data_IF_254653015933
#
_entry.id   IF_254653015933
#
_cell.length_a   1.000
_cell.length_b   1.000
_cell.length_c   1.000
_cell.angle_alpha   90.00
_cell.angle_beta   90.00
_cell.angle_gamma   90.00
#
_symmetry.space_group_name_H-M   'P 1'
#
loop_
_entity.id
_entity.type
_entity.pdbx_description
1 polymer ?
#
# COMPACT_ATOMS: atom_id res chain seq x y z
N UNK A 1 -4.93 -3.29 23.71
CA UNK A 1 -3.79 -3.64 23.18
C UNK A 1 -2.69 -2.99 23.14
N UNK A 2 -1.29 -3.96 23.65
CA UNK A 2 0.00 -3.65 23.95
C UNK A 2 0.30 -3.56 22.46
N UNK A 3 1.58 -2.16 22.33
CA UNK A 3 2.55 -2.29 20.88
C UNK A 3 2.88 -3.26 20.35
N UNK A 4 3.57 -4.85 21.47
CA UNK A 4 3.81 -5.99 20.87
C UNK A 4 2.60 -6.75 20.94
N UNK A 5 1.07 -6.54 20.62
CA UNK A 5 -0.01 -7.17 20.86
C UNK A 5 0.14 -6.79 18.48
N UNK A 6 0.00 -5.26 18.81
CA UNK A 6 -0.48 -4.47 17.65
C UNK A 6 0.64 -5.30 16.86
N UNK A 7 2.10 -5.07 16.90
CA UNK A 7 3.18 -5.61 16.01
C UNK A 7 2.80 -7.14 15.42
N UNK A 8 2.50 -7.61 16.17
CA UNK A 8 1.63 -8.98 15.35
C UNK A 8 1.14 -8.86 14.25
N UNK A 9 -0.03 -8.17 13.98
CA UNK A 9 -0.85 -7.94 13.11
C UNK A 9 -0.53 -7.03 12.25
N UNK A 10 0.70 -6.10 12.56
CA UNK A 10 1.43 -5.32 11.46
C UNK A 10 2.26 -6.01 10.65
N UNK A 11 3.11 -6.96 11.54
CA UNK A 11 3.72 -7.69 10.84
C UNK A 11 3.41 -8.94 9.77
N UNK A 12 2.25 -9.54 10.19
CA UNK A 12 1.42 -10.09 9.33
C UNK A 12 1.04 -9.61 8.01
N UNK A 13 0.56 -8.13 8.25
CA UNK A 13 -0.03 -7.11 6.99
C UNK A 13 1.68 -7.09 5.64
N UNK A 14 2.41 -6.67 6.83
CA UNK A 14 3.56 -6.24 6.07
C UNK A 14 4.30 -7.33 4.92
N UNK A 15 4.12 -8.20 5.84
CA UNK A 15 4.92 -10.06 5.28
C UNK A 15 4.14 -10.36 4.17
N UNK A 16 2.68 -10.60 4.14
CA UNK A 16 1.60 -10.39 2.99
C UNK A 16 1.83 -9.88 1.59
N UNK A 17 1.80 -8.16 2.33
CA UNK A 17 2.30 -7.05 1.29
C UNK A 17 3.88 -7.28 0.28
N UNK A 18 4.47 -8.16 1.38
CA UNK A 18 6.15 -8.16 1.38
C UNK A 18 5.83 -9.74 -0.19
N UNK A 19 5.27 -10.48 -0.04
CA UNK A 19 4.97 -11.49 -0.61
C UNK A 19 4.20 -11.23 -1.83
N UNK A 20 3.29 -10.84 -1.69
CA UNK A 20 2.57 -10.06 -2.82
C UNK A 20 3.24 -9.21 -3.61
N UNK A 21 4.41 -8.34 -3.46
CA UNK A 21 5.05 -7.47 -4.36
C UNK A 21 6.06 -8.21 -4.76
N UNK A 22 6.77 -8.89 -4.33
CA UNK A 22 8.08 -10.13 -5.07
C UNK A 22 7.28 -10.94 -5.73
N UNK A 23 5.93 -11.36 -5.58
CA UNK A 23 5.53 -12.37 -7.08
C UNK A 23 4.80 -11.31 -7.99
N UNK A 24 4.82 -10.30 -7.80
CA UNK A 24 4.40 -9.44 -8.87
C UNK A 24 5.75 -8.61 -9.83
N UNK A 25 6.87 -8.52 -8.73
CA UNK A 25 8.05 -8.01 -9.63
C UNK A 25 9.00 -9.65 -10.01
N UNK A 26 8.75 -10.59 -9.50
CA UNK A 26 9.00 -11.74 -9.76
C UNK A 26 8.65 -12.00 -11.52
N UNK A 27 7.20 -11.71 -11.43
CA UNK A 27 5.61 -12.16 -12.88
C UNK A 27 6.16 -11.19 -13.76
N UNK A 28 6.95 -9.90 -13.80
CA UNK A 28 7.06 -8.77 -14.39
C UNK A 28 8.54 -8.89 -15.03
N UNK A 29 9.55 -9.44 -14.09
CA UNK A 29 10.54 -9.80 -14.99
C UNK A 29 10.89 -10.82 -15.89
N UNK A 30 10.32 -12.29 -15.02
CA UNK A 30 10.18 -13.30 -15.86
C UNK A 30 9.35 -14.11 -16.71
N UNK A 31 7.77 -13.78 -16.15
CA UNK A 31 6.74 -14.22 -17.49
C UNK A 31 6.28 -13.48 -18.40
N UNK A 32 6.14 -11.74 -17.92
CA UNK A 32 6.12 -10.97 -18.64
C UNK A 32 6.84 -10.55 -19.73
N UNK A 33 7.10 -10.51 -21.48
CA UNK A 33 8.27 -9.83 -22.09
C UNK A 33 7.14 -8.53 -23.05
N UNK A 34 6.21 -8.74 -22.90
CA UNK A 34 4.92 -7.82 -24.10
C UNK A 34 3.56 -7.77 -22.81
N UNK A 35 3.43 -6.13 -22.99
CA UNK A 35 1.95 -5.99 -21.44
C UNK A 35 0.84 -5.74 -22.51
N UNK A 36 0.59 -6.71 -23.42
CA UNK A 36 -0.41 -6.35 -24.48
C UNK A 36 -1.76 -7.65 -23.56
N UNK A 37 -1.53 -7.86 -22.92
CA UNK A 37 -2.49 -8.91 -22.39
C UNK A 37 -2.92 -7.85 -21.43
N UNK A 38 -4.43 -7.41 -21.16
CA UNK A 38 -5.10 -6.25 -20.66
C UNK A 38 -5.54 -7.34 -18.91
N UNK A 39 -5.74 -8.59 -18.99
CA UNK A 39 -6.62 -9.43 -17.95
C UNK A 39 -5.37 -9.28 -16.97
N UNK A 40 -4.03 -10.10 -17.25
CA UNK A 40 -3.01 -10.15 -16.79
C UNK A 40 -2.45 -8.56 -16.41
N UNK A 41 -3.07 -7.34 -16.89
CA UNK A 41 -1.87 -5.98 -16.14
C UNK A 41 -3.34 -5.63 -15.24
N UNK A 42 -4.74 -5.95 -15.25
CA UNK A 42 -5.69 -5.55 -14.63
C UNK A 42 -5.41 -6.47 -13.11
N UNK A 43 -4.57 -7.77 -13.43
CA UNK A 43 -4.24 -7.97 -12.01
C UNK A 43 -3.55 -7.95 -11.37
N UNK A 44 -2.39 -6.94 -11.88
CA UNK A 44 -1.41 -6.68 -11.15
C UNK A 44 -1.78 -5.25 -11.00
N UNK A 45 -2.32 -4.04 -11.32
CA UNK A 45 -2.87 -3.18 -10.53
C UNK A 45 -3.84 -3.74 -9.14
N UNK A 46 -4.60 -5.03 -9.27
CA UNK A 46 -5.11 -5.38 -7.84
C UNK A 46 -4.56 -5.90 -6.94
N UNK A 47 -3.48 -6.44 -7.57
CA UNK A 47 -2.12 -6.74 -6.93
C UNK A 47 -1.74 -5.86 -5.62
N UNK A 48 -1.04 -4.84 -6.69
CA UNK A 48 -0.39 -3.61 -6.21
C UNK A 48 -1.50 -2.97 -5.42
N UNK A 49 -2.30 -2.13 -5.48
CA UNK A 49 -3.10 -1.65 -5.03
C UNK A 49 -3.51 -2.33 -3.39
N UNK A 50 -3.96 -3.83 -3.52
CA UNK A 50 -4.18 -4.53 -2.56
C UNK A 50 -3.08 -4.72 -1.30
N UNK A 51 -1.90 -4.58 -2.13
CA UNK A 51 -0.55 -4.94 -1.45
C UNK A 51 -0.09 -3.71 -0.77
N UNK A 52 -0.47 -2.36 -1.52
CA UNK A 52 -0.43 -1.02 -0.68
C UNK A 52 -1.18 -0.60 -0.13
N UNK A 53 -2.62 -0.91 0.36
CA UNK A 53 -3.12 -1.11 1.32
C UNK A 53 -3.05 -1.73 2.34
N UNK A 54 -2.59 -2.80 2.67
CA UNK A 54 -1.39 -3.43 3.49
C UNK A 54 -0.39 -2.85 4.13
N UNK A 55 0.18 -2.38 2.94
CA UNK A 55 1.33 -1.78 3.98
C UNK A 55 0.77 -0.49 4.59
N UNK A 56 -0.23 0.26 4.20
CA UNK A 56 -0.44 1.15 4.86
C UNK A 56 -1.33 1.28 6.01
N UNK A 57 -2.38 0.24 6.11
CA UNK A 57 -2.73 -0.57 7.08
C UNK A 57 -2.18 -0.76 8.34
N UNK A 58 -1.35 -1.69 7.66
CA UNK A 58 -0.05 -1.82 9.14
C UNK A 58 -0.01 -0.48 9.76
N UNK A 59 0.94 0.14 9.07
CA UNK A 59 0.58 1.72 9.99
C UNK A 59 -0.41 2.06 10.75
N UNK A 60 -1.50 2.01 10.30
CA UNK A 60 -2.48 2.38 10.96
C UNK A 60 -2.91 1.34 12.33
N UNK A 61 -1.90 0.34 12.25
CA UNK A 61 -2.12 -0.88 13.42
C UNK A 61 -1.43 0.21 14.48
N UNK A 62 -0.24 0.00 14.08
CA UNK A 62 0.54 0.61 15.04
C UNK A 62 0.31 2.15 15.66
N UNK A 63 -0.15 2.93 14.66
CA UNK A 63 -0.39 4.16 15.62
C UNK A 63 -1.56 4.48 16.41
N UNK A 64 -2.59 3.67 16.02
CA UNK A 64 -3.79 3.77 16.67
C UNK A 64 -4.24 3.02 17.89
N UNK A 65 -5.00 3.37 18.72
CA UNK A 65 -4.99 2.81 19.97
C UNK A 65 -6.52 1.77 19.66
N UNK A 66 -6.24 0.80 20.00
CA UNK A 66 -7.17 -0.70 19.95
C UNK A 66 -7.60 -1.12 21.47
N UNK A 67 -8.59 -1.34 22.13
CA UNK A 67 -8.98 -2.06 22.90
C UNK A 67 -8.68 -3.54 23.05
N UNK A 68 -8.79 -3.97 22.11
CA UNK A 68 -8.84 -5.52 21.43
C UNK A 68 -8.94 -5.79 19.95
N UNK A 69 -8.67 -6.89 19.61
CA UNK A 69 -9.19 -7.67 18.23
C UNK A 69 -10.01 -6.84 17.30
N UNK A 70 -10.99 -6.80 18.38
CA UNK A 70 -12.27 -6.95 17.52
C UNK A 70 -12.65 -5.28 17.23
N UNK A 71 -12.34 -4.23 17.73
CA UNK A 71 -12.28 -2.86 17.40
C UNK A 71 -10.90 -2.75 16.56
N UNK A 72 -9.55 -3.22 16.24
CA UNK A 72 -8.66 -3.58 15.52
C UNK A 72 -9.47 -3.97 14.07
N UNK A 73 -10.41 -5.03 13.97
CA UNK A 73 -10.77 -5.41 13.15
C UNK A 73 -11.74 -4.11 12.48
N UNK A 74 -12.98 -4.24 13.15
CA UNK A 74 -13.87 -2.94 12.58
C UNK A 74 -13.30 -1.70 12.08
N UNK A 75 -12.29 -1.48 12.73
CA UNK A 75 -11.42 -0.09 12.36
C UNK A 75 -11.07 -0.34 10.76
N UNK A 76 -9.95 -1.38 10.81
CA UNK A 76 -9.56 -1.88 9.29
C UNK A 76 -10.70 -2.08 8.26
N UNK A 77 -12.07 -2.52 8.79
CA UNK A 77 -13.38 -3.23 7.40
C UNK A 77 -13.69 -1.04 7.63
N UNK A 78 -13.99 -0.76 8.41
CA UNK A 78 -14.30 0.77 8.21
C UNK A 78 -13.50 1.08 7.66
N UNK A 79 -12.43 1.81 7.21
CA UNK A 79 -11.25 1.84 6.31
C UNK A 79 -11.51 1.50 5.23
N UNK A 80 -12.47 0.72 4.77
CA UNK A 80 -12.23 -0.32 3.34
C UNK A 80 -10.75 -0.16 2.59
N UNK A 81 -11.13 -0.20 1.19
CA UNK A 81 -10.00 -0.54 0.40
C UNK A 81 -9.41 1.02 -0.47
N UNK A 82 -9.97 2.13 0.05
CA UNK A 82 -9.67 3.22 -0.31
C UNK A 82 -8.32 3.63 0.35
N UNK A 83 -7.43 3.78 -0.38
CA UNK A 83 -5.90 4.54 0.04
C UNK A 83 -6.16 5.53 0.23
N UNK A 84 -6.62 6.85 -0.12
CA UNK A 84 -7.54 8.06 0.10
C UNK A 84 -7.12 8.19 2.10
N UNK A 85 -8.50 7.72 2.34
CA UNK A 85 -9.08 7.17 3.64
C UNK A 85 -8.09 7.01 4.48
N UNK A 86 -7.03 5.69 4.27
CA UNK A 86 -5.73 5.26 4.90
C UNK A 86 -4.91 6.60 5.21
N UNK A 87 -4.72 7.20 3.85
CA UNK A 87 -3.64 8.05 4.26
C UNK A 87 -4.34 9.20 5.45
N UNK A 88 -5.58 9.62 4.63
CA UNK A 88 -6.17 10.92 5.81
C UNK A 88 -6.06 10.23 6.94
N UNK A 89 -6.36 9.21 7.44
CA UNK A 89 -6.11 8.26 9.03
C UNK A 89 -4.45 8.53 9.75
N UNK A 90 -3.84 8.07 8.77
CA UNK A 90 -2.20 8.13 8.85
C UNK A 90 -1.75 9.89 9.33
N UNK A 91 -2.61 10.86 8.47
CA UNK A 91 -2.02 11.85 8.58
C UNK A 91 -0.76 12.14 7.86
N UNK A 92 0.05 13.67 7.66
CA UNK A 92 1.15 13.95 6.60
C UNK A 92 2.22 13.67 7.44
N UNK A 93 2.37 13.66 8.83
CA UNK A 93 3.10 13.87 9.73
C UNK A 93 3.25 11.79 9.42
N UNK A 94 2.82 11.21 9.75
CA UNK A 94 2.78 9.17 9.99
C UNK A 94 2.72 8.83 7.90
N UNK A 95 2.27 9.45 6.74
CA UNK A 95 3.03 9.90 5.61
C UNK A 95 4.50 9.61 5.40
N UNK A 96 4.56 11.05 5.92
CA UNK A 96 6.26 11.49 5.64
C UNK A 96 7.63 10.28 6.25
N UNK A 97 6.65 9.75 7.63
CA UNK A 97 7.45 8.70 8.64
C UNK A 97 8.06 8.04 7.24
N UNK A 98 6.92 7.16 6.50
CA UNK A 98 7.20 5.92 5.55
C UNK A 98 7.70 6.31 4.53
N UNK A 99 7.53 7.58 3.54
CA UNK A 99 8.59 8.29 2.81
C UNK A 99 7.57 8.75 2.03
N UNK A 100 5.86 8.52 1.91
CA UNK A 100 4.92 9.29 1.25
C UNK A 100 4.91 10.88 1.68
N UNK A 101 4.65 11.79 0.47
CA UNK A 101 4.65 13.02 0.72
C UNK A 101 3.29 13.84 0.47
N UNK A 102 2.61 12.75 -0.43
CA UNK A 102 1.24 13.14 -1.01
C UNK A 102 0.35 12.04 -1.62
N UNK A 103 -1.05 11.97 -1.16
CA UNK A 103 -1.60 10.95 -1.64
C UNK A 103 -2.51 11.77 -2.23
N UNK A 104 -2.77 11.71 -3.90
CA UNK A 104 -3.86 12.11 -4.41
C UNK A 104 -4.84 11.17 -5.29
N UNK A 105 -5.90 11.69 -4.79
CA UNK A 105 -7.29 10.74 -5.88
C UNK A 105 -7.59 11.01 -6.77
N UNK A 106 -7.51 10.83 -8.27
CA UNK A 106 -8.50 10.65 -9.09
C UNK A 106 -8.89 10.14 -9.41
N UNK A 107 -10.26 9.92 -10.47
CA UNK A 107 -11.13 9.26 -10.69
C UNK A 107 -10.76 7.71 -10.57
N UNK A 108 -10.20 7.40 -11.20
CA UNK A 108 -10.24 5.80 -10.96
C UNK A 108 -8.45 5.38 -10.39
N UNK A 109 -7.59 6.35 -9.79
CA UNK A 109 -6.67 6.44 -9.84
C UNK A 109 -6.11 6.98 -8.43
N UNK A 110 -4.60 6.63 -7.54
CA UNK A 110 -3.77 7.37 -6.55
C UNK A 110 -3.07 7.63 -7.45
N UNK A 111 -2.50 8.93 -6.80
CA UNK A 111 -0.94 9.16 -7.26
C UNK A 111 -0.55 9.52 -5.48
N UNK A 112 0.50 8.92 -5.77
CA UNK A 112 1.40 8.59 -4.55
C UNK A 112 2.36 9.25 -4.55
N UNK A 113 3.13 10.69 -4.11
CA UNK A 113 4.43 11.29 -4.22
C UNK A 113 4.95 10.79 -3.21
N UNK A 114 6.01 10.58 -3.74
CA UNK A 114 7.56 10.06 -2.50
C UNK A 114 8.49 11.44 -2.01
N UNK A 115 8.65 11.48 -0.73
CA UNK A 115 9.45 12.06 -0.20
C UNK A 115 10.94 12.65 -1.04
N UNK A 116 11.21 11.62 -2.38
CA UNK A 116 12.22 11.65 -2.94
C UNK A 116 11.79 11.67 -4.87
N UNK A 117 10.79 12.90 -4.41
CA UNK A 117 10.43 13.28 -5.91
C UNK A 117 9.84 12.06 -6.72
N UNK A 118 9.69 11.02 -6.71
CA UNK A 118 9.05 9.91 -7.56
C UNK A 118 7.52 9.57 -7.29
N UNK A 119 6.90 9.54 -8.41
CA UNK A 119 5.87 9.39 -8.57
C UNK A 119 4.99 8.11 -9.25
N UNK A 120 4.20 6.98 -8.12
CA UNK A 120 3.50 6.03 -8.23
C UNK A 120 2.25 6.09 -8.56
N UNK A 121 1.17 5.72 -9.95
CA UNK A 121 0.35 5.33 -9.86
C UNK A 121 -0.15 4.22 -9.43
N UNK A 122 -1.13 4.15 -8.55
CA UNK A 122 -1.69 3.25 -7.95
C UNK A 122 -3.47 2.89 -8.35
N UNK A 123 -4.01 2.40 -9.07
CA UNK A 123 -5.12 1.50 -9.44
C UNK A 123 -5.89 1.81 -8.36
N UNK A 124 -7.51 2.30 -8.33
CA UNK A 124 -8.70 2.21 -7.52
C UNK A 124 -9.15 0.82 -7.46
N UNK A 125 -8.60 0.05 -6.49
CA UNK A 125 -8.92 -1.61 -6.29
C UNK A 125 -10.48 -1.49 -6.32
N UNK A 126 -11.20 -1.22 -5.80
CA UNK A 126 -12.76 -0.68 -6.10
C UNK A 126 -13.31 -0.53 -7.45
N UNK A 127 -12.75 0.67 -8.26
CA UNK A 127 -12.86 0.92 -9.67
C UNK A 127 -12.20 -0.01 -10.57
N UNK A 128 -10.95 -1.09 -10.21
CA UNK A 128 -10.75 -1.68 -11.25
C UNK A 128 -11.58 -2.98 -10.99
N UNK A 129 -12.28 -3.36 -9.58
CA UNK A 129 -13.15 -4.53 -9.82
C UNK A 129 -14.56 -4.38 -10.12
N UNK A 130 -14.73 -3.44 -10.40
CA UNK A 130 -16.39 -3.38 -10.86
C UNK A 130 -16.08 -2.12 -12.00
N UNK A 131 -14.79 -2.10 -12.81
CA UNK A 131 -14.93 -1.23 -14.02
C UNK A 131 -15.74 -2.05 -15.51
N UNK A 132 -16.13 -3.28 -15.16
CA UNK A 132 -16.95 -4.02 -16.29
C UNK A 132 -18.35 -3.40 -16.40
N UNK A 133 -18.53 -2.97 -14.76
CA UNK A 133 -19.72 -1.77 -15.16
C UNK A 133 -20.21 -0.67 -15.88
N UNK A 134 -18.94 -0.45 -15.81
CA UNK A 134 -18.48 1.24 -16.34
C UNK A 134 -18.49 1.51 -18.54
N UNK A 135 -18.20 0.46 -18.67
CA UNK A 135 -17.84 0.33 -20.42
C UNK A 135 -16.64 0.83 -20.91
N UNK A 136 -15.70 0.88 -19.96
CA UNK A 136 -14.38 1.04 -19.63
C UNK A 136 -13.47 0.42 -20.54
N UNK A 137 -12.73 1.07 -21.36
CA UNK A 137 -12.00 0.44 -22.36
C UNK A 137 -10.15 0.53 -21.81
N UNK A 138 -9.45 -0.07 -20.88
CA UNK A 138 -8.68 0.21 -21.00
C UNK A 138 -7.41 0.19 -21.62
N UNK A 139 -6.86 1.57 -21.99
CA UNK A 139 -5.69 1.85 -23.14
C UNK A 139 -4.37 1.12 -22.21
N UNK A 140 -3.73 0.29 -22.50
CA UNK A 140 -2.29 -0.11 -22.40
C UNK A 140 -1.41 0.61 -23.00
N UNK A 141 -0.74 1.48 -23.27
CA UNK A 141 0.50 1.49 -24.24
C UNK A 141 1.51 1.05 -23.74
N UNK A 142 2.41 0.54 -24.59
CA UNK A 142 3.82 0.10 -24.87
C UNK A 142 4.73 -0.03 -23.60
N UNK A 143 4.82 0.86 -22.92
CA UNK A 143 5.63 1.48 -21.88
C UNK A 143 4.92 1.23 -20.38
N UNK A 144 3.61 0.86 -20.17
CA UNK A 144 3.41 0.47 -18.93
C UNK A 144 3.80 -0.53 -18.32
N UNK A 145 3.97 -1.80 -18.68
CA UNK A 145 5.51 -2.55 -18.00
C UNK A 145 6.50 -2.29 -17.50
N UNK A 146 7.32 -1.25 -17.86
CA UNK A 146 8.02 -0.45 -17.51
C UNK A 146 8.05 0.36 -16.24
N UNK A 147 6.96 1.07 -16.68
CA UNK A 147 6.29 1.90 -15.44
C UNK A 147 6.13 1.14 -14.40
N UNK A 148 5.15 -0.60 -14.22
CA UNK A 148 4.89 -0.57 -13.08
C UNK A 148 6.51 -1.62 -12.82
N UNK A 149 7.20 -1.74 -13.51
CA UNK A 149 8.90 -2.44 -12.91
C UNK A 149 9.14 -1.16 -12.10
N UNK A 150 8.91 -0.08 -12.54
CA UNK A 150 10.03 1.21 -11.79
C UNK A 150 9.28 1.66 -10.84
N UNK A 151 7.88 1.07 -10.35
CA UNK A 151 6.94 1.28 -9.24
C UNK A 151 7.36 0.68 -7.52
N UNK A 152 8.87 -0.55 -8.46
CA UNK A 152 8.35 -1.74 -7.61
C UNK A 152 9.14 -1.61 -6.30
N UNK A 153 10.26 -0.50 -7.69
CA UNK A 153 11.40 -0.16 -6.17
C UNK A 153 10.76 0.73 -4.82
N UNK A 154 9.71 1.61 -5.34
CA UNK A 154 9.81 2.47 -4.66
C UNK A 154 8.22 2.10 -3.69
N UNK A 155 7.60 1.17 -4.20
CA UNK A 155 6.55 0.58 -3.16
C UNK A 155 7.72 -0.65 -2.22
N UNK A 156 9.24 -1.12 -2.49
CA UNK A 156 9.60 -1.91 -1.45
C UNK A 156 10.38 -0.55 -0.82
N UNK A 157 10.64 0.12 -0.90
CA UNK A 157 11.18 1.08 -0.48
C UNK A 157 10.17 1.54 0.85
N UNK A 158 8.82 2.22 0.26
CA UNK A 158 7.70 2.30 1.19
C UNK A 158 7.95 1.29 2.26
N UNK A 159 7.80 -0.07 1.82
CA UNK A 159 7.27 -1.27 2.56
C UNK A 159 8.32 -1.59 3.37
N UNK A 160 9.28 -1.17 3.25
CA UNK A 160 10.72 -1.17 4.12
C UNK A 160 10.46 -0.49 5.69
N UNK A 161 10.77 0.79 5.22
CA UNK A 161 10.39 1.68 6.15
C UNK A 161 9.11 1.96 6.81
N UNK A 162 8.35 1.12 6.40
CA UNK A 162 6.81 0.96 7.34
C UNK A 162 6.97 -0.06 8.45
N UNK A 163 7.95 -1.14 7.92
CA UNK A 163 8.57 -2.71 8.70
C UNK A 163 9.47 -1.63 9.69
N UNK A 164 10.45 -0.93 9.43
CA UNK A 164 11.55 -0.11 10.53
C UNK A 164 10.60 0.76 11.15
N UNK A 165 9.50 1.51 10.70
CA UNK A 165 8.99 2.36 12.15
C UNK A 165 7.75 1.45 12.89
N UNK A 166 7.49 0.25 12.27
CA UNK A 166 7.01 -1.03 12.88
C UNK A 166 7.41 -1.26 14.00
N UNK A 167 8.76 -1.93 14.00
CA UNK A 167 9.51 -2.41 14.44
C UNK A 167 10.35 -1.12 15.90
N UNK A 168 10.62 -0.20 15.24
CA UNK A 168 10.89 0.92 16.30
C UNK A 168 9.45 1.17 17.24
N UNK A 169 8.42 1.46 16.91
CA UNK A 169 7.00 1.21 17.82
C UNK A 169 6.79 0.47 18.74
N UNK A 170 7.13 -1.14 18.22
CA UNK A 170 7.40 -2.08 19.07
C UNK A 170 7.83 -2.04 19.94
N UNK A 171 9.35 -1.61 20.01
CA UNK A 171 9.79 -1.46 20.99
C UNK A 171 9.90 -0.06 22.28
N UNK A 172 9.22 0.85 21.93
CA UNK A 172 9.16 2.10 22.08
C UNK A 172 9.85 2.93 22.17
N UNK A 173 10.34 3.74 21.43
CA UNK A 173 11.00 4.92 22.62
C UNK A 173 10.52 5.27 23.75
N UNK A 174 11.71 4.90 25.31
CA UNK A 174 11.20 5.57 26.38
C UNK A 174 11.61 6.60 25.92
N UNK A 175 10.60 8.13 25.82
CA UNK A 175 11.17 9.13 26.20
C UNK A 175 10.44 9.50 27.13
N UNK A 176 10.70 9.42 28.04
CA UNK A 176 10.38 10.07 29.62
C UNK A 176 11.72 10.26 30.10
N UNK A 177 12.30 11.55 30.29
CA UNK A 177 12.97 12.80 31.00
C UNK A 177 13.44 13.63 30.28
N UNK A 178 11.96 14.78 31.11
CA UNK A 178 12.84 15.95 31.22
C UNK A 178 12.20 16.03 33.26
#
# INVERSE_FOLDING_TARGET
MTNKEKYKYAYALTSMASTGLSFVEDSLNNMMRDTTDLSRLRSFYILISYNFELILKSRIVMVENFTDKHSLNDRLIKLGHGIQAIAEALGNAGLQEVGISKVEKSSAQYKISTTHYQEILIEDFIKIRYDFLDDITHTVDSQEHERIKKYMDSLFLILRKVKEKNDEAKNGHGAQIE
#
